data_IF_720790786676
#
_entry.id   IF_720790786676
#
_cell.length_a   1.000
_cell.length_b   1.000
_cell.length_c   1.000
_cell.angle_alpha   90.00
_cell.angle_beta   90.00
_cell.angle_gamma   90.00
#
_symmetry.space_group_name_H-M   'P 1'
#
loop_
_entity.id
_entity.type
_entity.pdbx_description
1 polymer ?
#
# COMPACT_ATOMS: atom_id res chain seq x y z
N UNK A 1 -12.84 -28.15 -1.40
CA UNK A 1 -11.99 -28.53 -0.16
C UNK A 1 -10.96 -26.75 -0.65
N UNK A 2 -10.61 -26.49 1.17
CA UNK A 2 -9.38 -25.50 1.09
C UNK A 2 -8.40 -25.47 0.36
N UNK A 3 -7.67 -24.69 -0.16
CA UNK A 3 -6.65 -24.33 -1.24
C UNK A 3 -5.42 -23.01 -0.72
N UNK A 4 -4.78 -22.87 -0.70
CA UNK A 4 -3.73 -21.85 0.08
C UNK A 4 -2.71 -21.30 -1.58
N UNK A 5 -3.31 -20.09 -1.74
CA UNK A 5 -3.19 -19.48 -2.99
C UNK A 5 -2.57 -18.22 -2.41
N UNK A 6 -1.08 -17.67 -2.52
CA UNK A 6 -0.67 -16.80 -2.78
C UNK A 6 -0.78 -16.16 -1.31
N UNK A 7 -1.05 -17.12 -0.01
CA UNK A 7 -0.52 -16.72 1.34
C UNK A 7 -2.14 -16.54 1.83
N UNK A 8 -3.22 -16.58 0.74
CA UNK A 8 -5.00 -16.64 1.06
C UNK A 8 -5.44 -18.28 1.05
N UNK A 9 -6.31 -18.29 2.29
CA UNK A 9 -7.13 -19.55 2.38
C UNK A 9 -8.45 -19.41 1.18
N UNK A 10 -8.14 -20.15 0.29
CA UNK A 10 -9.58 -19.96 -0.86
C UNK A 10 -10.49 -21.16 -0.67
N UNK A 11 -11.56 -21.40 -1.60
CA UNK A 11 -12.70 -22.34 -0.99
C UNK A 11 -12.84 -22.03 -2.79
N UNK A 12 -12.52 -23.23 -3.53
CA UNK A 12 -13.75 -22.94 -4.96
C UNK A 12 -14.99 -22.84 -4.93
N UNK A 13 -15.71 -22.39 -5.92
CA UNK A 13 -17.35 -22.15 -6.36
C UNK A 13 -17.51 -23.77 -6.81
N UNK A 14 -16.80 -25.11 -6.86
CA UNK A 14 -17.32 -26.48 -6.46
C UNK A 14 -17.09 -26.58 -5.36
N UNK A 15 -15.98 -26.69 -4.52
CA UNK A 15 -16.29 -26.66 -3.08
C UNK A 15 -17.16 -25.81 -2.07
N UNK A 16 -17.70 -24.71 -2.88
CA UNK A 16 -18.89 -24.08 -1.88
C UNK A 16 -20.36 -25.29 -2.34
N UNK A 17 -20.56 -25.77 -3.60
CA UNK A 17 -21.35 -26.65 -3.68
C UNK A 17 -21.13 -27.87 -3.01
N UNK A 18 -20.34 -28.48 -2.88
CA UNK A 18 -20.12 -29.45 -2.56
C UNK A 18 -20.39 -29.58 -1.25
N UNK A 19 -20.23 -28.63 -0.62
CA UNK A 19 -20.66 -28.04 0.72
C UNK A 19 -22.22 -27.87 0.90
N UNK A 20 -23.30 -28.40 0.28
CA UNK A 20 -24.44 -28.59 -0.11
C UNK A 20 -24.95 -27.24 -0.11
N UNK A 21 -24.23 -25.74 -0.86
CA UNK A 21 -24.71 -24.87 -1.13
C UNK A 21 -24.91 -24.46 -2.31
N UNK A 22 -25.84 -23.60 -2.48
CA UNK A 22 -25.93 -23.51 -4.11
C UNK A 22 -25.49 -22.22 -4.79
N UNK A 23 -25.60 -21.82 -6.25
CA UNK A 23 -25.15 -20.99 -7.11
C UNK A 23 -25.75 -20.04 -5.97
N UNK A 24 -26.98 -19.92 -6.05
CA UNK A 24 -27.94 -18.52 -5.94
C UNK A 24 -27.35 -18.20 -4.55
N UNK A 25 -26.91 -18.80 -3.87
CA UNK A 25 -26.23 -18.45 -2.18
C UNK A 25 -25.14 -17.56 -3.04
N UNK A 26 -24.59 -18.16 -3.17
CA UNK A 26 -23.14 -17.43 -4.00
C UNK A 26 -23.12 -16.28 -4.67
N UNK A 27 -24.17 -16.16 -5.92
CA UNK A 27 -24.29 -14.75 -6.60
C UNK A 27 -25.10 -13.92 -5.54
N UNK A 28 -25.55 -14.22 -4.44
CA UNK A 28 -26.47 -12.93 -3.83
C UNK A 28 -25.29 -12.94 -2.36
N UNK A 29 -24.63 -13.27 -1.89
CA UNK A 29 -24.06 -13.50 -1.18
C UNK A 29 -22.56 -12.32 -1.74
N UNK A 30 -22.22 -12.80 -2.73
CA UNK A 30 -21.01 -11.70 -3.65
C UNK A 30 -21.34 -10.64 -3.97
N UNK A 31 -22.89 -10.69 -4.61
CA UNK A 31 -23.83 -9.24 -4.74
C UNK A 31 -23.70 -8.30 -3.23
N UNK A 32 -24.17 -8.81 -2.16
CA UNK A 32 -24.02 -8.34 -0.83
C UNK A 32 -22.84 -7.60 0.00
N UNK A 33 -21.77 -8.00 -0.85
CA UNK A 33 -20.41 -8.04 -0.14
C UNK A 33 -20.63 -8.98 1.40
N UNK A 34 -21.01 -9.98 1.27
CA UNK A 34 -21.06 -11.18 2.39
C UNK A 34 -19.52 -11.88 1.95
N UNK A 35 -19.40 -11.83 0.83
CA UNK A 35 -18.11 -12.66 0.26
C UNK A 35 -17.59 -12.03 -0.68
N UNK A 36 -16.03 -12.12 -0.59
CA UNK A 36 -15.08 -11.43 -1.35
C UNK A 36 -14.56 -12.90 -2.38
N UNK A 37 -14.72 -12.43 -3.91
CA UNK A 37 -14.06 -13.27 -5.17
C UNK A 37 -12.60 -12.80 -5.06
N UNK A 38 -11.90 -13.61 -4.34
CA UNK A 38 -10.00 -13.69 -4.87
C UNK A 38 -9.89 -13.64 -5.95
N UNK A 39 -10.62 -15.11 -6.73
CA UNK A 39 -9.64 -14.95 -8.10
C UNK A 39 -11.15 -15.54 -9.02
N UNK A 40 -11.37 -14.50 -10.03
CA UNK A 40 -12.31 -15.42 -11.20
C UNK A 40 -11.65 -16.57 -11.99
N UNK A 41 -12.65 -17.69 -12.33
CA UNK A 41 -12.43 -18.55 -12.99
C UNK A 41 -13.66 -18.80 -13.86
N UNK A 42 -13.38 -19.59 -14.66
CA UNK A 42 -14.71 -20.07 -15.72
C UNK A 42 -15.38 -21.35 -15.60
N UNK A 43 -16.17 -21.81 -15.26
CA UNK A 43 -17.10 -22.69 -14.50
C UNK A 43 -17.34 -22.59 -12.82
N UNK A 44 -17.08 -23.23 -12.18
CA UNK A 44 -16.34 -23.42 -10.79
C UNK A 44 -15.65 -23.45 -10.61
N UNK A 45 -14.16 -23.07 -11.25
CA UNK A 45 -12.77 -22.54 -10.78
C UNK A 45 -12.66 -21.50 -10.07
N UNK A 46 -13.72 -20.61 -10.30
CA UNK A 46 -13.87 -19.08 -9.49
C UNK A 46 -13.28 -19.37 -7.41
N UNK A 47 -12.14 -18.63 -7.24
CA UNK A 47 -11.94 -18.87 -5.94
C UNK A 47 -12.43 -18.05 -5.01
N UNK A 48 -12.97 -18.10 -4.16
CA UNK A 48 -13.64 -17.40 -2.48
C UNK A 48 -12.20 -17.19 -1.64
N UNK A 49 -12.56 -16.33 -0.98
CA UNK A 49 -11.49 -15.79 0.06
C UNK A 49 -12.57 -16.44 1.34
N UNK A 50 -11.81 -17.29 2.26
CA UNK A 50 -12.75 -18.06 2.64
C UNK A 50 -12.99 -17.50 4.18
N UNK A 51 -11.89 -16.52 4.32
CA UNK A 51 -12.21 -15.92 5.76
C UNK A 51 -12.84 -14.46 5.68
N UNK A 52 -13.40 -14.01 4.03
CA UNK A 52 -14.54 -13.21 3.48
C UNK A 52 -16.38 -13.48 4.28
N UNK A 53 -15.80 -14.89 4.05
CA UNK A 53 -16.84 -15.46 4.19
C UNK A 53 -17.58 -14.61 5.56
N UNK A 54 -18.97 -13.69 5.52
CA UNK A 54 -19.82 -13.09 6.93
C UNK A 54 -20.73 -14.00 7.34
N UNK A 55 -21.85 -14.90 6.87
CA UNK A 55 -22.41 -15.74 7.01
C UNK A 55 -22.67 -16.78 7.82
N UNK A 56 -22.77 -16.92 9.10
CA UNK A 56 -22.52 -18.23 10.46
C UNK A 56 -22.79 -19.52 9.61
N UNK A 57 -24.21 -19.37 8.90
CA UNK A 57 -25.02 -20.49 8.46
C UNK A 57 -24.41 -21.05 7.16
N UNK A 58 -23.35 -20.25 6.50
CA UNK A 58 -22.37 -20.44 5.31
C UNK A 58 -21.20 -20.79 5.38
N UNK A 59 -20.52 -20.09 6.49
CA UNK A 59 -19.18 -20.72 7.76
C UNK A 59 -19.62 -22.02 8.46
N UNK A 60 -20.13 -22.26 8.26
CA UNK A 60 -21.07 -23.63 9.44
C UNK A 60 -21.06 -24.98 8.45
N UNK A 61 -21.75 -24.91 7.22
CA UNK A 61 -21.89 -25.66 6.48
C UNK A 61 -20.58 -25.78 5.56
N UNK A 62 -19.68 -24.89 5.11
CA UNK A 62 -18.43 -25.31 4.73
C UNK A 62 -17.31 -26.40 5.13
N UNK A 63 -16.67 -25.63 6.54
CA UNK A 63 -16.76 -25.97 7.89
C UNK A 63 -17.47 -27.75 8.38
N UNK A 64 -18.53 -27.98 8.54
CA UNK A 64 -18.76 -29.15 8.57
C UNK A 64 -18.07 -30.24 7.28
N UNK A 65 -18.20 -29.85 5.64
CA UNK A 65 -17.91 -30.48 5.19
C UNK A 65 -16.05 -30.33 4.82
N UNK A 66 -15.24 -29.38 5.08
CA UNK A 66 -13.85 -29.29 5.00
C UNK A 66 -13.10 -29.25 6.37
N UNK A 67 -13.57 -29.13 7.39
CA UNK A 67 -12.95 -29.00 8.97
C UNK A 67 -12.19 -27.49 8.69
N UNK A 68 -12.39 -27.34 10.28
CA UNK A 68 -12.80 -25.52 10.80
C UNK A 68 -10.98 -24.66 9.77
N UNK A 69 -11.95 -23.87 9.29
CA UNK A 69 -10.77 -22.76 8.42
C UNK A 69 -9.64 -22.14 9.49
N UNK A 70 -9.73 -22.34 10.65
CA UNK A 70 -8.41 -21.99 11.41
C UNK A 70 -7.40 -22.55 11.75
N UNK A 71 -8.06 -24.69 11.20
CA UNK A 71 -6.97 -25.65 11.33
C UNK A 71 -6.24 -25.95 9.75
N UNK A 72 -7.07 -25.43 8.72
CA UNK A 72 -6.69 -25.43 7.37
C UNK A 72 -5.18 -24.12 6.85
N UNK A 73 -5.52 -23.02 7.48
CA UNK A 73 -4.51 -22.01 7.83
C UNK A 73 -4.85 -20.48 8.36
N UNK A 74 -3.92 -20.13 9.30
CA UNK A 74 -4.25 -18.77 9.24
C UNK A 74 -4.37 -17.70 8.32
N UNK A 75 -5.68 -17.23 8.93
CA UNK A 75 -5.97 -15.78 8.25
C UNK A 75 -4.67 -15.08 8.03
N UNK A 76 -4.43 -14.40 6.70
CA UNK A 76 -3.04 -14.04 6.07
C UNK A 76 -2.77 -12.97 7.13
N UNK A 77 -2.13 -12.87 7.94
CA UNK A 77 -2.05 -11.34 9.29
C UNK A 77 -1.69 -10.62 8.12
N UNK A 78 -2.43 -9.26 8.10
CA UNK A 78 -2.06 -8.28 7.19
C UNK A 78 -0.63 -8.28 7.89
N UNK A 79 0.73 -8.67 7.35
CA UNK A 79 1.61 -8.55 7.65
C UNK A 79 1.47 -7.52 6.93
N UNK A 80 2.42 -6.73 8.03
CA UNK A 80 2.54 -4.87 7.33
C UNK A 80 4.13 -5.32 6.23
N UNK A 81 4.01 -4.09 5.34
CA UNK A 81 4.76 -4.50 4.09
C UNK A 81 6.28 -4.55 5.15
N UNK A 82 7.43 -5.55 4.85
CA UNK A 82 8.34 -5.61 4.92
C UNK A 82 9.37 -4.70 4.91
N UNK A 83 9.92 -4.28 6.29
CA UNK A 83 11.22 -3.00 5.60
C UNK A 83 12.17 -4.06 4.37
N UNK A 84 12.09 -2.80 3.54
CA UNK A 84 13.41 -2.83 2.33
C UNK A 84 14.80 -2.12 2.95
N UNK A 85 15.41 -3.59 3.31
CA UNK A 85 16.84 -3.49 4.00
C UNK A 85 17.90 -3.24 3.12
N UNK A 86 17.46 -3.16 1.65
CA UNK A 86 18.12 -2.75 -0.01
C UNK A 86 17.95 -1.17 -0.09
N UNK A 87 16.85 -0.54 0.70
CA UNK A 87 16.53 0.89 0.64
C UNK A 87 17.02 1.05 1.90
N UNK A 88 17.17 0.88 2.86
CA UNK A 88 17.31 1.07 4.39
C UNK A 88 19.05 1.34 4.26
N UNK A 89 19.99 0.07 3.06
CA UNK A 89 21.43 0.43 2.91
C UNK A 89 21.72 1.61 1.77
N UNK A 90 20.87 1.36 1.08
CA UNK A 90 20.95 2.74 -0.10
C UNK A 90 20.69 3.91 0.73
N UNK A 91 19.58 4.46 1.43
CA UNK A 91 19.71 5.25 1.95
C UNK A 91 20.99 6.10 3.28
N UNK A 92 21.45 5.23 4.20
CA UNK A 92 22.57 5.15 4.70
C UNK A 92 23.78 5.57 4.17
N UNK A 93 24.21 5.06 2.68
CA UNK A 93 25.08 5.79 1.84
C UNK A 93 25.15 6.47 0.96
N UNK A 94 23.86 7.23 1.18
CA UNK A 94 23.61 8.36 0.67
C UNK A 94 23.95 9.66 0.48
N UNK A 95 25.01 10.30 0.01
CA UNK A 95 25.57 11.38 0.20
C UNK A 95 24.74 12.46 -0.72
N UNK A 96 24.60 13.69 0.14
CA UNK A 96 24.79 15.29 -1.29
C UNK A 96 25.48 16.48 -0.80
N UNK A 97 25.37 17.23 -1.91
CA UNK A 97 26.13 18.45 -1.82
C UNK A 97 27.83 18.40 -1.67
N UNK A 98 28.42 19.25 -2.08
CA UNK A 98 30.31 19.15 -2.41
C UNK A 98 30.33 18.21 -1.20
N UNK A 99 30.23 18.91 0.10
CA UNK A 99 30.92 18.17 1.39
C UNK A 99 30.12 16.70 1.91
N UNK A 100 29.57 15.85 0.61
CA UNK A 100 29.36 14.60 0.53
C UNK A 100 28.56 14.55 2.06
N UNK A 101 27.67 14.78 2.72
CA UNK A 101 26.98 15.35 3.65
C UNK A 101 25.83 13.93 4.15
N UNK A 102 25.89 12.77 4.84
CA UNK A 102 24.88 11.82 4.57
C UNK A 102 23.28 12.46 5.08
N UNK A 103 22.56 11.84 4.89
CA UNK A 103 21.01 12.16 5.08
C UNK A 103 20.90 11.66 6.60
N UNK A 104 19.93 12.90 7.11
CA UNK A 104 19.64 12.46 8.85
C UNK A 104 18.90 11.90 8.89
N UNK A 105 18.90 11.11 10.04
CA UNK A 105 18.41 9.63 10.68
C UNK A 105 16.80 9.07 10.23
N UNK A 106 16.15 10.34 10.59
CA UNK A 106 14.63 10.12 10.74
C UNK A 106 14.28 10.63 9.31
N UNK A 107 15.21 10.97 8.21
CA UNK A 107 15.25 10.89 6.60
C UNK A 107 14.77 9.37 6.15
N UNK A 108 16.24 9.08 6.60
CA UNK A 108 16.56 7.65 6.23
C UNK A 108 15.32 6.47 6.56
N UNK A 109 14.86 7.08 7.51
CA UNK A 109 13.77 6.02 7.85
C UNK A 109 12.30 6.23 7.13
N UNK A 110 12.36 7.54 6.97
CA UNK A 110 11.33 8.08 6.08
C UNK A 110 11.44 7.26 4.91
N UNK A 111 12.57 7.17 4.09
CA UNK A 111 12.29 7.07 2.62
C UNK A 111 13.09 5.76 2.64
N UNK A 112 13.30 4.90 3.24
CA UNK A 112 13.20 3.70 3.37
C UNK A 112 11.99 3.11 3.23
N UNK A 113 10.57 3.79 4.48
CA UNK A 113 9.42 3.45 4.96
C UNK A 113 8.37 3.43 3.25
N UNK A 114 9.23 5.11 2.64
CA UNK A 114 8.53 5.34 1.57
C UNK A 114 8.49 3.79 0.51
N UNK A 115 10.08 3.62 0.26
CA UNK A 115 9.84 2.22 -0.69
C UNK A 115 9.89 1.14 -0.29
N UNK A 116 9.96 0.83 0.98
CA UNK A 116 8.95 -0.51 1.66
C UNK A 116 7.52 -0.25 1.02
N UNK A 117 6.55 0.75 1.35
CA UNK A 117 5.75 0.53 1.06
C UNK A 117 5.30 0.41 -0.56
N UNK A 118 5.77 1.25 -1.12
CA UNK A 118 5.67 1.45 -2.54
C UNK A 118 6.09 0.25 -3.20
N UNK A 119 7.06 -0.63 -3.00
CA UNK A 119 7.57 -1.84 -2.93
C UNK A 119 6.32 -2.81 -2.93
N UNK A 120 5.71 -2.67 -1.68
CA UNK A 120 4.38 -3.59 -1.39
C UNK A 120 3.77 -3.49 -2.63
N UNK A 121 2.99 -2.44 -2.25
CA UNK A 121 2.38 -2.10 -3.70
C UNK A 121 1.91 -2.50 -5.26
N UNK A 122 3.57 -2.02 -5.45
CA UNK A 122 4.09 -2.85 -6.76
C UNK A 122 4.14 -4.25 -6.92
N UNK A 123 3.85 -4.99 -5.69
CA UNK A 123 3.83 -6.40 -5.82
C UNK A 123 2.43 -6.81 -6.08
N UNK A 124 1.52 -5.93 -5.18
CA UNK A 124 0.56 -6.41 -5.38
C UNK A 124 -0.28 -5.89 -6.78
N UNK A 125 0.42 -4.50 -7.43
CA UNK A 125 -0.29 -3.94 -8.85
C UNK A 125 0.66 -5.48 -10.28
N UNK A 126 1.22 -6.09 -9.74
CA UNK A 126 1.65 -6.83 -10.83
C UNK A 126 0.53 -7.81 -10.34
N UNK A 127 0.06 -8.79 -9.66
CA UNK A 127 -0.98 -9.99 -9.08
C UNK A 127 -2.25 -8.79 -10.05
N UNK A 128 -2.92 -7.49 -9.54
CA UNK A 128 -3.63 -7.02 -10.24
C UNK A 128 -3.52 -7.07 -11.68
N UNK A 129 -2.90 -6.64 -12.24
CA UNK A 129 -2.40 -6.80 -13.74
C UNK A 129 -2.52 -8.27 -14.11
N UNK A 130 -1.77 -9.42 -13.86
CA UNK A 130 -1.91 -10.85 -14.18
C UNK A 130 -3.29 -10.89 -14.09
N UNK A 131 -4.25 -10.63 -13.29
CA UNK A 131 -5.60 -11.19 -13.19
C UNK A 131 -6.56 -10.28 -13.29
N UNK A 132 -6.45 -8.87 -13.82
CA UNK A 132 -7.25 -8.42 -14.26
C UNK A 132 -8.69 -7.67 -13.44
N UNK A 133 -8.62 -7.85 -12.30
CA UNK A 133 -9.89 -7.57 -11.66
C UNK A 133 -9.74 -6.72 -10.88
N UNK A 134 -9.24 -5.44 -10.69
CA UNK A 134 -9.22 -4.01 -10.23
C UNK A 134 -9.00 -3.16 -11.37
N UNK A 135 -10.55 -2.10 -11.43
CA UNK A 135 -9.92 -0.80 -12.10
C UNK A 135 -8.76 -0.20 -11.68
N UNK A 136 -7.97 0.34 -12.37
CA UNK A 136 -6.30 1.07 -12.09
C UNK A 136 -7.01 2.03 -11.15
N UNK A 137 -8.05 3.18 -11.58
CA UNK A 137 -8.19 4.18 -10.67
C UNK A 137 -8.92 3.49 -9.59
N UNK A 138 -8.84 2.47 -9.21
CA UNK A 138 -9.45 1.99 -7.58
C UNK A 138 -7.95 1.71 -7.16
N UNK A 139 -7.33 1.01 -7.54
CA UNK A 139 -5.95 1.02 -7.38
C UNK A 139 -4.95 1.62 -6.65
N UNK A 140 -5.04 3.19 -7.38
CA UNK A 140 -4.28 4.03 -7.53
C UNK A 140 -4.88 5.24 -5.84
N UNK A 141 -6.28 4.85 -6.06
CA UNK A 141 -6.80 5.48 -4.33
C UNK A 141 -6.84 4.81 -3.77
N UNK A 142 -7.09 3.40 -3.31
CA UNK A 142 -6.57 2.29 -2.76
C UNK A 142 -5.19 2.21 -1.74
N UNK A 143 -4.54 2.74 -2.77
CA UNK A 143 -2.73 2.68 -2.40
C UNK A 143 -2.72 4.11 -1.87
N UNK A 144 -3.55 5.44 -2.28
CA UNK A 144 -2.86 6.79 -1.11
C UNK A 144 -4.14 5.87 0.34
N UNK A 145 -4.65 5.54 0.42
CA UNK A 145 -5.48 5.21 1.92
C UNK A 145 -4.54 4.11 2.34
N UNK A 146 -4.02 3.65 1.64
CA UNK A 146 -2.75 2.11 2.77
C UNK A 146 -1.43 3.00 2.77
N UNK A 147 -0.93 3.83 2.24
CA UNK A 147 -0.57 4.95 3.04
C UNK A 147 -0.25 5.82 3.88
N UNK A 148 -1.41 6.02 3.98
CA UNK A 148 -2.03 7.04 5.09
C UNK A 148 -2.24 6.14 6.32
N UNK A 149 -2.73 5.19 5.86
CA UNK A 149 -3.16 3.84 7.43
C UNK A 149 -1.47 3.39 7.84
N UNK A 150 -0.34 3.29 7.14
CA UNK A 150 0.82 2.61 7.12
C UNK A 150 0.96 3.65 7.93
N UNK A 151 1.02 5.07 7.69
CA UNK A 151 2.05 6.00 8.60
C UNK A 151 1.15 6.02 10.48
N UNK A 152 -0.17 5.75 10.55
CA UNK A 152 -0.55 5.54 11.79
C UNK A 152 -0.76 4.19 12.27
N UNK A 153 -0.20 3.23 11.82
CA UNK A 153 0.45 2.10 12.20
C UNK A 153 1.70 1.36 12.59
N UNK A 154 2.51 3.33 12.51
CA UNK A 154 4.24 3.15 12.83
C UNK A 154 5.20 2.96 11.99
N UNK A 155 4.62 3.53 10.57
CA UNK A 155 5.58 3.30 9.36
C UNK A 155 5.78 4.86 8.94
N UNK A 156 6.00 5.64 10.01
CA UNK A 156 6.27 7.53 9.61
C UNK A 156 6.82 7.63 8.06
N UNK A 157 6.05 8.00 6.71
CA UNK A 157 6.90 8.19 5.41
C UNK A 157 6.20 9.65 5.04
N UNK A 158 6.56 9.89 4.01
CA UNK A 158 6.36 11.27 2.90
C UNK A 158 5.43 11.03 1.76
N UNK A 159 5.32 9.88 1.55
CA UNK A 159 4.37 9.81 0.27
C UNK A 159 3.42 10.61 0.25
N UNK A 160 3.15 11.24 -1.54
CA UNK A 160 1.99 11.87 -1.80
C UNK A 160 0.68 11.47 -1.44
N UNK A 161 -0.30 12.41 -1.32
CA UNK A 161 -1.80 11.97 -0.26
C UNK A 161 -2.73 12.29 -1.35
N UNK A 162 -2.29 12.32 -3.10
CA UNK A 162 -3.21 13.02 -3.95
C UNK A 162 -2.62 11.62 -5.03
N UNK A 163 -3.30 10.69 -5.97
CA UNK A 163 -3.54 9.51 -6.43
C UNK A 163 -3.09 10.14 -7.63
N UNK A 164 -2.36 11.54 -8.21
CA UNK A 164 -1.43 12.09 -9.40
C UNK A 164 -0.58 12.00 -8.80
N UNK A 165 -0.32 12.70 -7.57
CA UNK A 165 1.33 12.27 -7.22
C UNK A 165 1.52 11.16 -6.31
N UNK A 166 0.62 10.63 -6.28
CA UNK A 166 1.26 8.97 -5.93
C UNK A 166 1.95 8.48 -7.31
N UNK A 167 1.10 8.28 -8.41
CA UNK A 167 1.43 7.95 -9.36
C UNK A 167 2.47 8.18 -9.91
N UNK A 168 2.63 9.28 -10.02
CA UNK A 168 3.76 9.76 -10.58
C UNK A 168 5.21 9.50 -9.72
N UNK A 169 5.40 9.56 -8.45
CA UNK A 169 6.66 8.76 -7.73
C UNK A 169 6.82 8.08 -7.80
N UNK A 170 5.55 6.51 -8.47
CA UNK A 170 5.80 5.60 -8.53
C UNK A 170 6.50 4.61 -9.67
N UNK A 171 6.04 5.71 -10.48
CA UNK A 171 6.59 5.83 -12.14
C UNK A 171 8.13 6.27 -11.94
N UNK A 172 8.73 7.33 -11.21
CA UNK A 172 9.69 7.83 -11.08
C UNK A 172 10.48 6.87 -10.49
N UNK A 173 9.89 6.21 -9.24
CA UNK A 173 10.08 5.17 -8.84
C UNK A 173 11.35 3.83 -9.25
N UNK A 174 10.39 3.48 -10.75
CA UNK A 174 10.36 2.13 -11.33
C UNK A 174 11.80 3.13 -12.27
N UNK A 175 11.96 4.37 -13.02
CA UNK A 175 13.09 4.71 -13.73
C UNK A 175 14.19 5.02 -13.08
N UNK A 176 14.36 5.58 -11.99
CA UNK A 176 15.66 6.34 -10.81
C UNK A 176 15.26 5.44 -9.75
N UNK A 177 15.14 4.25 -9.10
CA UNK A 177 14.98 3.45 -8.21
C UNK A 177 15.21 4.34 -7.06
N UNK A 178 15.69 4.00 -6.05
CA UNK A 178 15.61 4.23 -4.40
C UNK A 178 15.86 6.34 -4.80
N UNK A 179 16.49 6.49 -5.88
CA UNK A 179 16.71 7.95 -5.93
C UNK A 179 15.54 8.95 -6.20
N UNK A 180 14.41 8.46 -6.34
CA UNK A 180 13.02 8.69 -6.20
C UNK A 180 12.87 9.75 -5.45
N UNK A 181 13.02 8.96 -4.21
CA UNK A 181 12.40 9.53 -2.67
C UNK A 181 13.08 10.67 -2.12
N UNK A 182 14.24 10.69 -2.57
CA UNK A 182 14.81 11.44 -2.03
C UNK A 182 14.48 12.88 -3.14
N UNK A 183 14.42 14.18 -1.95
CA UNK A 183 14.53 15.31 -2.46
C UNK A 183 15.55 16.04 -3.59
N UNK A 184 15.07 16.60 -4.36
CA UNK A 184 15.92 17.26 -5.30
C UNK A 184 16.51 18.85 -4.62
N UNK A 185 16.39 19.27 -3.65
CA UNK A 185 16.64 20.30 -3.24
C UNK A 185 17.49 19.72 -1.88
N UNK A 186 17.83 18.54 -1.75
CA UNK A 186 19.06 18.07 -0.50
C UNK A 186 20.32 18.71 -1.54
N UNK A 187 21.36 19.23 -0.57
CA UNK A 187 22.73 19.97 -1.33
C UNK A 187 22.20 21.09 -2.37
N UNK A 188 21.17 21.22 -2.73
CA UNK A 188 21.02 23.20 -3.07
C UNK A 188 21.84 23.91 -3.04
N UNK A 189 22.97 24.41 -2.76
CA UNK A 189 23.54 25.81 -2.02
C UNK A 189 22.90 26.37 -2.86
N UNK A 190 22.72 26.85 -4.10
CA UNK A 190 22.42 27.44 -4.77
C UNK A 190 20.96 28.43 -4.40
N UNK A 191 20.11 27.67 -3.54
CA UNK A 191 18.67 28.31 -3.39
C UNK A 191 19.15 29.82 -2.48
N UNK A 192 18.40 30.44 -2.73
CA UNK A 192 18.75 31.47 -2.17
C UNK A 192 19.44 31.53 -1.05
N UNK A 193 20.33 32.16 -0.23
CA UNK A 193 20.39 32.42 0.95
C UNK A 193 20.12 33.95 0.92
N UNK A 194 19.27 34.46 1.57
CA UNK A 194 19.12 35.79 2.08
C UNK A 194 19.88 36.45 2.79
N UNK A 195 20.85 37.36 2.82
CA UNK A 195 22.06 37.81 3.81
C UNK A 195 20.98 38.22 4.65
N UNK A 196 21.72 38.05 5.79
CA UNK A 196 20.70 38.61 7.22
C UNK A 196 20.04 40.04 7.44
N UNK A 197 20.86 40.84 6.47
CA UNK A 197 20.51 41.98 6.75
C UNK A 197 19.04 41.92 5.49
N UNK A 198 19.00 41.24 4.29
CA UNK A 198 17.71 41.25 3.36
C UNK A 198 16.91 40.56 4.26
N UNK A 199 17.26 39.72 4.80
CA UNK A 199 15.95 38.38 5.69
C UNK A 199 15.44 39.54 6.97
N UNK A 200 16.13 40.48 7.43
CA UNK A 200 15.86 41.35 8.74
C UNK A 200 15.05 42.63 7.94
N UNK A 201 15.20 42.73 6.52
CA UNK A 201 14.31 43.67 6.24
C UNK A 201 12.71 43.25 5.55
N UNK A 202 12.93 42.11 4.83
CA UNK A 202 11.75 41.57 4.88
C UNK A 202 10.89 41.45 6.06
N UNK A 203 11.56 40.65 6.87
CA UNK A 203 10.80 40.67 8.11
C UNK A 203 9.80 41.89 9.00
N UNK A 204 11.22 43.19 8.95
CA UNK A 204 10.35 44.13 9.12
C UNK A 204 9.33 44.78 7.99
N UNK A 205 9.75 44.50 6.62
CA UNK A 205 8.53 45.01 6.08
C UNK A 205 7.04 44.17 5.92
N UNK A 206 7.13 42.95 6.05
CA UNK A 206 5.94 42.26 5.57
C UNK A 206 5.46 41.64 7.32
N UNK A 207 6.29 41.41 8.54
CA UNK A 207 5.94 41.05 9.74
C UNK A 207 5.19 42.34 10.52
N UNK A 208 5.57 43.39 10.11
CA UNK A 208 5.13 44.23 10.97
C UNK A 208 3.22 44.14 10.37
N UNK A 209 2.13 44.72 11.36
CA UNK A 209 0.82 44.40 11.09
C UNK A 209 0.82 46.35 9.93
N UNK A 210 0.13 46.40 8.94
CA UNK A 210 0.02 47.00 8.39
C UNK A 210 -1.55 47.67 9.67
N UNK A 211 -1.27 48.56 10.10
CA UNK A 211 -2.68 48.84 10.81
C UNK A 211 -3.04 49.64 9.74
N UNK A 212 -4.53 49.14 9.41
CA UNK A 212 -5.41 49.41 8.41
C UNK A 212 -5.97 50.45 9.08
N UNK A 213 -5.89 51.61 8.82
CA UNK A 213 -7.28 52.61 9.28
C UNK A 213 -7.85 52.89 8.17
#
# INVERSE_FOLDING_TARGET
MYQMMDGHLCLSVESWLKAGLTRDHFKNDSKRGDLTIYRRGQHDCTLIDAWSIRRPERIAAIERAFGRREEQGKAPRATGPAIDAEAAAFFRDYTYGEAATHLPEDTITRYTNNATIVRHLLGRLEVIRAHRNIPMGEFWRDSVAYAAEQQTKGLPNSLPMSERGFRRLVMRFKEEGYAAFVSKNYGNDTALRLEEEAREWLIARYATPVDRL
#
